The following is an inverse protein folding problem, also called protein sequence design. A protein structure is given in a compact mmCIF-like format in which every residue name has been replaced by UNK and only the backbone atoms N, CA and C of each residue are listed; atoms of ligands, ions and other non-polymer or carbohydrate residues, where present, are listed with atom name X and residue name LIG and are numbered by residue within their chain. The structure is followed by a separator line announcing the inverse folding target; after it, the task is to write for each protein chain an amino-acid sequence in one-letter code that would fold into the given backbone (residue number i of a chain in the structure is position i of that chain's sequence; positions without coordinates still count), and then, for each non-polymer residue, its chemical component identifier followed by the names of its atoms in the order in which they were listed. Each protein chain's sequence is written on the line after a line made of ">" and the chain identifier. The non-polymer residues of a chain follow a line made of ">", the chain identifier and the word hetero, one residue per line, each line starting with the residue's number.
data_IF_425089861738
#
_entry.id   IF_425089861738
#
_cell.length_a   1.000
_cell.length_b   1.000
_cell.length_c   1.000
_cell.angle_alpha   90.00
_cell.angle_beta   90.00
_cell.angle_gamma   90.00
#
_symmetry.space_group_name_H-M   'P 1'
#
loop_
_entity.id
_entity.type
_entity.pdbx_description
1 polymer ?
#
# COMPACT_ATOMS: atom_id res chain seq x y z
N UNK A 1 13.74 5.30 12.15
CA UNK A 1 13.45 3.93 12.76
C UNK A 1 13.88 3.12 11.56
N UNK A 2 14.84 1.61 11.71
CA UNK A 2 15.61 1.00 10.92
C UNK A 2 14.00 0.39 10.18
N UNK A 3 14.73 -0.01 8.89
CA UNK A 3 13.63 -0.93 8.08
C UNK A 3 12.92 -2.15 8.77
N UNK A 4 13.91 -2.81 8.82
CA UNK A 4 13.40 -4.16 8.85
C UNK A 4 12.62 -4.11 10.95
N UNK A 5 12.48 -2.84 11.47
CA UNK A 5 11.65 -2.85 12.49
C UNK A 5 10.15 -2.09 11.96
N UNK A 6 10.07 -1.41 10.93
CA UNK A 6 9.08 -1.21 9.83
C UNK A 6 8.13 -2.23 9.18
N UNK A 7 9.18 -3.06 8.93
CA UNK A 7 8.38 -3.97 8.15
C UNK A 7 7.82 -5.30 9.32
N UNK A 8 7.92 -5.58 10.60
CA UNK A 8 7.63 -6.19 11.35
C UNK A 8 6.94 -5.28 11.79
N UNK A 9 6.12 -4.25 11.83
CA UNK A 9 5.34 -3.41 12.47
C UNK A 9 4.27 -3.17 11.11
N UNK A 10 4.18 -3.96 10.23
CA UNK A 10 3.43 -3.25 8.94
C UNK A 10 1.87 -3.61 9.34
N UNK A 11 1.11 -2.43 8.60
CA UNK A 11 -0.07 -2.10 9.06
C UNK A 11 -0.52 -1.78 7.89
N UNK A 12 -2.17 -1.28 7.51
CA UNK A 12 -2.61 -0.98 6.75
C UNK A 12 -4.08 -0.18 7.33
N UNK A 13 -3.73 1.36 6.64
CA UNK A 13 -5.24 2.21 6.80
C UNK A 13 -6.30 1.59 6.62
N UNK A 14 -6.34 1.08 5.57
CA UNK A 14 -7.33 0.38 4.78
C UNK A 14 -8.29 -1.32 5.01
N UNK A 15 -7.27 -2.20 5.38
CA UNK A 15 -7.65 -3.80 5.48
C UNK A 15 -7.08 -3.86 7.51
N UNK A 16 -7.89 -4.60 7.69
CA UNK A 16 -7.58 -5.33 9.59
C UNK A 16 -6.70 -6.23 9.18
N UNK A 17 -7.62 -7.16 7.98
CA UNK A 17 -6.99 -8.39 7.75
C UNK A 17 -5.54 -8.64 6.73
N UNK A 18 -4.62 -8.80 7.02
CA UNK A 18 -3.17 -8.30 6.42
C UNK A 18 -2.58 -10.28 5.67
N UNK A 19 -3.49 -11.18 6.26
CA UNK A 19 -3.69 -12.34 5.91
C UNK A 19 -4.39 -13.01 4.34
N UNK A 20 -5.53 -12.37 4.29
CA UNK A 20 -6.19 -12.19 3.11
C UNK A 20 -5.90 -11.00 1.80
N UNK A 21 -5.85 -12.08 0.62
CA UNK A 21 -5.73 -11.13 -0.30
C UNK A 21 -6.78 -9.94 -0.56
N UNK A 22 -6.74 -8.92 -0.63
CA UNK A 22 -7.10 -8.14 -0.95
C UNK A 22 -8.32 -8.38 -2.50
N UNK A 23 -7.56 -8.52 -3.34
CA UNK A 23 -8.21 -8.99 -4.57
C UNK A 23 -8.95 -10.01 -5.11
N UNK A 24 -8.35 -10.99 -4.58
CA UNK A 24 -9.15 -12.56 -4.66
C UNK A 24 -9.55 -12.93 -3.36
N UNK A 25 -9.18 -12.94 -2.44
CA UNK A 25 -9.31 -13.36 -1.05
C UNK A 25 -8.89 -14.72 -0.68
N UNK A 26 -7.88 -15.36 -1.52
CA UNK A 26 -7.09 -15.97 -0.97
C UNK A 26 -6.24 -15.99 0.16
N UNK A 27 -6.04 -16.71 0.89
CA UNK A 27 -5.62 -16.77 2.65
C UNK A 27 -4.16 -17.56 2.44
N UNK A 28 -4.03 -18.07 1.00
CA UNK A 28 -2.69 -18.83 0.69
C UNK A 28 -1.74 -18.13 0.27
N UNK A 29 -0.02 -17.72 0.91
CA UNK A 29 0.83 -17.26 0.50
C UNK A 29 0.75 -15.78 -0.09
N UNK A 30 0.43 -14.88 0.82
CA UNK A 30 -0.78 -13.87 1.23
C UNK A 30 0.62 -12.52 1.61
N UNK A 31 1.07 -11.74 0.91
CA UNK A 31 2.17 -10.85 0.96
C UNK A 31 1.54 -9.48 1.46
N UNK A 32 2.73 -8.82 2.20
CA UNK A 32 1.88 -7.25 2.75
C UNK A 32 2.76 -6.54 1.96
N UNK A 33 2.43 -6.23 0.88
CA UNK A 33 2.56 -5.07 0.03
C UNK A 33 2.92 -3.73 0.17
N UNK A 34 3.90 -2.75 0.42
CA UNK A 34 3.89 -1.43 0.23
C UNK A 34 3.09 -1.02 -1.51
N UNK A 35 2.36 0.02 -1.15
CA UNK A 35 1.86 -0.06 -2.33
C UNK A 35 2.73 1.43 -2.93
N UNK A 36 3.20 2.42 -2.18
CA UNK A 36 4.44 2.98 -2.60
C UNK A 36 5.53 2.59 -2.47
N UNK A 37 6.16 2.36 -4.00
CA UNK A 37 7.67 1.02 -3.64
C UNK A 37 8.70 2.39 -4.16
N UNK A 38 9.78 1.71 -4.18
CA UNK A 38 10.65 2.31 -4.16
C UNK A 38 11.52 3.18 -3.16
N UNK A 39 11.92 4.48 -3.04
CA UNK A 39 12.62 5.62 -2.02
C UNK A 39 11.03 5.61 -1.54
N UNK A 40 9.85 5.55 -1.51
CA UNK A 40 8.69 5.63 -1.07
C UNK A 40 8.29 4.52 0.07
N UNK A 41 9.29 3.30 -0.03
CA UNK A 41 8.64 2.09 1.14
C UNK A 41 8.99 2.00 2.19
N UNK A 42 9.49 2.90 2.93
CA UNK A 42 9.87 2.86 3.84
C UNK A 42 8.43 3.96 4.66
N UNK A 43 8.23 5.04 3.62
CA UNK A 43 7.06 5.99 4.20
C UNK A 43 5.51 5.00 4.00
N UNK A 44 5.49 4.55 2.97
CA UNK A 44 4.54 3.35 2.96
C UNK A 44 4.23 2.32 4.11
N UNK A 45 4.99 1.85 4.23
CA UNK A 45 5.28 1.28 5.97
C UNK A 45 4.56 1.91 6.78
N UNK A 46 5.56 3.23 7.62
CA UNK A 46 5.16 3.99 8.42
C UNK A 46 3.63 4.41 8.38
N UNK A 47 3.16 4.86 6.96
CA UNK A 47 1.66 5.49 7.30
C UNK A 47 0.74 4.54 6.80
N UNK A 48 0.81 3.00 6.89
CA UNK A 48 0.07 2.15 6.51
C UNK A 48 -0.51 1.76 5.00
N UNK A 49 0.52 2.67 4.18
CA UNK A 49 0.15 2.18 2.80
C UNK A 49 0.60 0.65 2.28
N UNK A 50 -0.19 -0.01 3.00
CA UNK A 50 0.44 -1.51 2.61
C UNK A 50 -0.89 -2.26 2.03
N UNK A 51 -1.32 -3.33 1.78
CA UNK A 51 -2.33 -3.79 0.88
C UNK A 51 -1.42 -4.83 0.80
N UNK A 52 -3.05 -6.26 1.28
CA UNK A 52 -2.15 -7.70 1.62
C UNK A 52 -2.80 -8.05 -0.11
N UNK A 53 -1.67 -8.78 -0.74
CA UNK A 53 -1.99 -9.82 -1.81
C UNK A 53 -1.46 -10.83 -2.19
N UNK A 54 -2.17 -12.19 -2.28
CA UNK A 54 -1.68 -13.38 -2.48
C UNK A 54 -0.43 -13.06 -3.53
N UNK A 55 0.93 -13.93 -3.82
CA UNK A 55 1.97 -13.91 -4.87
C UNK A 55 1.42 -13.53 -6.15
N UNK A 56 0.18 -13.85 -6.92
CA UNK A 56 -0.74 -14.28 -7.73
C UNK A 56 -0.09 -12.80 -7.87
N UNK A 57 -1.39 -12.08 -7.44
CA UNK A 57 -1.88 -10.78 -7.20
C UNK A 57 -0.42 -9.68 -7.12
N UNK A 58 0.56 -10.20 -6.16
CA UNK A 58 1.41 -9.23 -5.97
C UNK A 58 2.27 -9.31 -7.12
N UNK A 59 1.92 -10.06 -7.77
CA UNK A 59 3.28 -9.94 -8.98
C UNK A 59 2.25 -8.98 -10.03
N UNK A 60 0.82 -9.60 -9.91
CA UNK A 60 0.54 -8.44 -11.23
C UNK A 60 0.98 -7.10 -10.57
N UNK A 61 0.47 -6.49 -9.78
CA UNK A 61 0.96 -5.06 -8.93
C UNK A 61 2.20 -4.89 -9.72
N UNK A 62 3.02 -5.39 -9.69
CA UNK A 62 4.29 -4.87 -10.24
C UNK A 62 4.24 -5.01 -11.89
N UNK A 63 3.48 -5.72 -12.80
CA UNK A 63 3.12 -6.03 -14.02
C UNK A 63 2.12 -5.51 -14.89
N UNK A 64 1.07 -4.88 -14.18
CA UNK A 64 0.11 -4.42 -14.27
C UNK A 64 -0.46 -3.03 -13.90
N UNK A 65 0.16 -1.73 -14.50
CA UNK A 65 -0.03 -0.62 -14.38
C UNK A 65 -1.07 -0.15 -13.65
N UNK A 66 -2.25 -0.47 -14.46
CA UNK A 66 -3.66 -0.24 -14.04
C UNK A 66 -3.97 -1.09 -12.76
N UNK A 67 -3.51 -2.33 -12.37
CA UNK A 67 -3.94 -2.51 -11.57
C UNK A 67 -3.23 -1.84 -10.15
N UNK A 68 -2.10 -1.52 -10.30
CA UNK A 68 -1.05 -0.68 -9.42
C UNK A 68 -1.76 0.37 -8.99
N UNK A 69 -2.14 1.09 -10.04
CA UNK A 69 -2.90 2.25 -9.92
C UNK A 69 -4.52 2.50 -8.86
N UNK A 70 -5.09 1.23 -9.19
CA UNK A 70 -6.46 0.84 -8.39
C UNK A 70 -6.00 1.18 -7.23
N UNK A 71 -5.44 0.68 -6.50
CA UNK A 71 -4.74 0.79 -5.19
C UNK A 71 -3.96 2.22 -4.81
N UNK A 72 -2.88 2.71 -5.89
CA UNK A 72 -2.60 4.16 -5.00
C UNK A 72 -3.66 4.61 -5.10
N UNK A 73 -4.65 4.76 -6.26
CA UNK A 73 -5.34 5.54 -5.72
C UNK A 73 -6.21 5.26 -4.36
N UNK A 74 -6.55 4.03 -4.30
CA UNK A 74 -7.39 3.81 -3.09
C UNK A 74 -6.61 4.62 -1.75
N UNK A 75 -5.85 4.29 -1.80
CA UNK A 75 -4.40 4.64 -0.32
C UNK A 75 -4.72 6.09 -0.29
N UNK A 76 -4.51 6.67 -1.52
CA UNK A 76 -4.52 8.22 -1.58
C UNK A 76 -5.47 8.87 -0.84
N UNK A 77 -6.85 8.13 -1.48
CA UNK A 77 -8.26 8.90 -1.06
C UNK A 77 -8.69 8.51 0.32
N UNK A 78 -8.22 6.90 1.20
CA UNK A 78 -7.97 7.36 2.15
C UNK A 78 -7.34 7.88 3.29
N UNK A 79 -6.10 7.90 2.62
CA UNK A 79 -5.57 9.30 3.54
C UNK A 79 -6.14 10.27 3.55
N UNK A 80 -6.74 11.20 2.46
CA UNK A 80 -6.87 12.40 2.66
C UNK A 80 -8.42 12.51 3.11
N UNK A 81 -8.89 11.49 3.36
CA UNK A 81 -10.14 11.77 4.49
C UNK A 81 -9.95 12.41 5.73
N UNK A 82 -8.90 12.27 6.26
CA UNK A 82 -8.24 12.28 7.12
C UNK A 82 -7.11 13.62 7.24
N UNK A 83 -6.66 13.54 6.08
CA UNK A 83 -5.23 14.69 6.29
C UNK A 83 -5.36 15.40 5.07
N UNK A 84 -4.90 16.21 4.56
CA UNK A 84 -5.18 17.24 3.45
C UNK A 84 -4.28 16.71 2.41
N UNK A 85 -4.46 17.04 1.09
CA UNK A 85 -3.66 17.09 0.13
C UNK A 85 -2.31 16.93 -0.02
N UNK A 86 -2.08 18.19 0.61
CA UNK A 86 -0.79 19.09 0.57
C UNK A 86 0.28 17.81 1.41
N UNK A 87 -0.49 17.21 2.77
CA UNK A 87 0.31 16.47 3.47
C UNK A 87 0.71 14.90 2.78
N UNK A 88 -0.09 14.61 2.11
CA UNK A 88 0.04 13.38 1.51
C UNK A 88 0.64 13.88 0.18
N UNK A 89 1.37 15.09 -0.46
CA UNK A 89 2.39 15.21 -1.50
C UNK A 89 3.51 15.26 -1.01
N UNK A 90 3.11 15.72 0.47
CA UNK A 90 4.82 15.69 1.13
C UNK A 90 5.38 14.60 1.51
N UNK A 91 4.09 13.37 2.13
CA UNK A 91 4.50 12.51 2.01
C UNK A 91 5.14 11.56 0.65
N UNK A 92 4.88 11.27 -0.38
CA UNK A 92 4.59 10.73 -1.64
C UNK A 92 5.12 11.80 -2.85
N UNK A 93 5.25 12.89 -3.07
CA UNK A 93 5.20 13.57 -3.72
C UNK A 93 4.99 13.52 -5.28
N UNK A 94 3.98 12.50 -5.38
CA UNK A 94 2.86 12.10 -6.84
C UNK A 94 1.73 12.44 -5.92
N UNK A 95 0.65 12.74 -7.13
CA UNK A 95 -0.40 12.56 -7.11
C UNK A 95 -0.93 11.39 -7.89
N UNK A 96 -2.21 10.77 -7.69
CA UNK A 96 -2.63 9.93 -8.31
C UNK A 96 -4.00 9.62 -8.99
N UNK A 97 -4.59 10.53 -8.36
CA UNK A 97 -6.21 11.05 -8.18
C UNK A 97 -6.81 11.97 -9.43
N UNK A 98 -5.60 12.50 -9.92
CA UNK A 98 -5.70 13.62 -10.96
C UNK A 98 -4.27 13.97 -11.76
#
# INVERSE_FOLDING_TARGET
>A
MKIKTLERKRFSIIYDNLKKCAECHNTFGVEKNEVYEGSKRATSMKYGFVVPLCHTCHKRFHNDREFALKYKRMFQRAYEQEHSHDEFMELIHRNYLW
#
